data_IF_082726242127
#
_entry.id   IF_082726242127
#
_cell.length_a   1.000
_cell.length_b   1.000
_cell.length_c   1.000
_cell.angle_alpha   90.00
_cell.angle_beta   90.00
_cell.angle_gamma   90.00
#
_symmetry.space_group_name_H-M   'P 1'
#
loop_
_entity.id
_entity.type
_entity.pdbx_description
1 polymer ?
#
# COMPACT_ATOMS: atom_id res chain seq x y z
N UNK A 1 -15.15 -10.02 10.53
CA UNK A 1 -14.04 -8.95 11.43
C UNK A 1 -14.25 -7.80 10.81
N UNK A 2 -14.23 -6.74 11.40
CA UNK A 2 -13.88 -5.23 11.12
C UNK A 2 -12.67 -4.64 11.35
N UNK A 3 -12.34 -4.04 10.43
CA UNK A 3 -10.87 -3.41 10.61
C UNK A 3 -10.94 -1.87 11.00
N UNK A 4 -10.66 -1.46 12.30
CA UNK A 4 -10.61 -0.06 12.13
C UNK A 4 -9.39 0.72 12.49
N UNK A 5 -9.20 1.70 11.28
CA UNK A 5 -7.49 2.60 11.30
C UNK A 5 -7.91 3.68 12.07
N UNK A 6 -6.93 3.83 13.57
CA UNK A 6 -7.11 4.87 14.02
C UNK A 6 -6.07 6.10 14.11
N UNK A 7 -5.89 6.94 13.55
CA UNK A 7 -4.88 7.63 12.87
C UNK A 7 -4.10 8.48 14.21
N UNK A 8 -3.00 8.46 14.43
CA UNK A 8 -2.41 8.71 16.03
C UNK A 8 -1.32 10.08 15.22
N UNK A 9 -0.65 9.63 14.14
CA UNK A 9 0.23 10.60 13.59
C UNK A 9 0.06 10.25 12.51
N UNK A 10 -0.02 11.36 11.14
CA UNK A 10 0.04 11.35 9.85
C UNK A 10 1.61 12.12 9.22
N UNK A 11 1.47 11.34 8.17
CA UNK A 11 2.64 12.02 7.15
C UNK A 11 2.02 11.75 5.55
N UNK A 12 2.85 11.74 4.36
CA UNK A 12 2.05 11.49 3.55
C UNK A 12 1.82 10.02 3.37
N UNK A 13 1.16 9.69 2.44
CA UNK A 13 0.75 7.86 2.43
C UNK A 13 -0.39 7.72 3.24
N UNK A 14 -0.94 8.14 4.22
CA UNK A 14 -1.57 7.77 5.54
C UNK A 14 -2.76 6.34 5.18
N UNK A 15 -3.22 6.53 3.63
CA UNK A 15 -4.21 5.65 3.70
C UNK A 15 -3.29 4.94 3.38
N UNK A 16 -2.62 4.59 2.35
CA UNK A 16 -1.41 3.81 2.35
C UNK A 16 -1.10 2.08 3.35
N UNK A 17 -0.28 3.48 3.86
CA UNK A 17 -0.25 2.74 5.43
C UNK A 17 -1.06 1.84 6.26
N UNK A 18 -2.18 2.58 5.84
CA UNK A 18 -3.59 1.99 6.90
C UNK A 18 -4.24 0.96 6.20
N UNK A 19 -4.12 0.72 4.64
CA UNK A 19 -4.26 -0.37 4.13
C UNK A 19 -3.08 -1.77 4.59
N UNK A 20 -1.95 -1.52 4.10
CA UNK A 20 -0.97 -2.25 4.29
C UNK A 20 -0.91 -2.90 5.73
N UNK A 21 -1.08 -2.18 6.71
CA UNK A 21 -1.42 -2.40 8.53
C UNK A 21 -2.69 -3.23 8.87
N UNK A 22 -3.62 -2.90 7.88
CA UNK A 22 -4.33 -3.22 7.88
C UNK A 22 -4.95 -4.98 7.64
N UNK A 23 -4.03 -5.04 6.72
CA UNK A 23 -3.72 -6.62 6.05
C UNK A 23 -3.23 -7.64 7.26
N UNK A 24 -1.80 -6.61 7.90
CA UNK A 24 -1.45 -7.69 9.06
C UNK A 24 -1.70 -7.72 10.45
N UNK A 25 -2.99 -7.01 10.53
CA UNK A 25 -4.08 -7.20 11.61
C UNK A 25 -5.18 -7.84 11.28
N UNK A 26 -5.52 -7.84 10.13
CA UNK A 26 -6.13 -9.25 9.56
C UNK A 26 -5.70 -10.64 9.59
N UNK A 27 -5.04 -10.55 9.32
CA UNK A 27 -3.79 -11.69 8.92
C UNK A 27 -3.60 -12.23 10.62
N UNK A 28 -3.01 -11.69 11.45
CA UNK A 28 -3.18 -11.82 13.00
C UNK A 28 -4.38 -12.10 13.45
N UNK A 29 -5.63 -11.78 13.37
CA UNK A 29 -6.67 -12.10 13.99
C UNK A 29 -7.42 -13.18 13.18
N UNK A 30 -7.53 -13.58 11.97
CA UNK A 30 -7.20 -14.87 11.44
C UNK A 30 -6.55 -16.07 12.19
N UNK A 31 -4.98 -15.85 11.86
CA UNK A 31 -4.08 -16.91 12.96
C UNK A 31 -4.98 -16.69 14.48
N UNK A 32 -5.19 -15.50 15.21
CA UNK A 32 -5.72 -16.21 15.92
C UNK A 32 -6.69 -17.35 16.19
N UNK A 33 -7.54 -17.04 15.31
CA UNK A 33 -9.02 -17.61 15.20
C UNK A 33 -8.63 -19.33 14.52
N UNK A 34 -7.81 -19.35 13.71
CA UNK A 34 -7.07 -20.94 13.86
C UNK A 34 -6.63 -21.39 15.11
N UNK A 35 -5.88 -20.87 15.56
CA UNK A 35 -4.85 -21.07 16.75
C UNK A 35 -6.35 -21.66 17.85
N UNK A 36 -7.41 -20.94 18.20
CA UNK A 36 -8.08 -21.40 18.73
C UNK A 36 -9.05 -22.22 18.42
N UNK A 37 -9.33 -22.85 17.20
CA UNK A 37 -9.58 -23.99 16.51
C UNK A 37 -11.11 -23.42 16.13
N UNK A 38 -11.53 -22.36 16.41
CA UNK A 38 -12.55 -21.26 15.46
C UNK A 38 -12.67 -21.38 14.11
N UNK A 39 -11.86 -21.48 13.34
CA UNK A 39 -11.45 -21.66 12.05
C UNK A 39 -10.58 -23.05 11.74
N UNK A 40 -11.11 -23.69 10.63
CA UNK A 40 -10.01 -24.71 10.19
C UNK A 40 -8.55 -24.18 9.81
N UNK A 41 -8.52 -23.23 8.94
CA UNK A 41 -7.95 -22.83 7.99
C UNK A 41 -7.84 -20.85 7.75
N UNK A 42 -6.91 -20.35 7.62
CA UNK A 42 -7.21 -19.15 7.31
C UNK A 42 -8.07 -18.74 5.95
N UNK A 43 -9.28 -17.97 5.68
CA UNK A 43 -9.94 -18.25 4.35
C UNK A 43 -8.96 -16.86 3.69
N UNK A 44 -8.00 -16.37 4.03
CA UNK A 44 -7.46 -15.53 3.21
C UNK A 44 -6.94 -15.96 2.11
N UNK A 45 -6.83 -15.47 1.13
CA UNK A 45 -6.18 -16.06 -0.10
C UNK A 45 -4.90 -15.31 -0.67
N UNK A 46 -4.95 -13.91 -0.41
CA UNK A 46 -3.76 -12.61 -0.99
C UNK A 46 -3.58 -12.51 0.12
N UNK A 47 -2.47 -11.96 0.45
CA UNK A 47 -2.11 -10.37 1.03
C UNK A 47 -1.96 -9.51 0.23
N UNK A 48 -2.75 -7.75 0.72
CA UNK A 48 -2.68 -7.25 -0.02
C UNK A 48 -1.12 -6.01 0.60
N UNK A 49 -1.24 -4.81 -0.42
CA UNK A 49 -0.53 -3.85 -0.05
C UNK A 49 -0.50 -2.75 -0.91
N UNK A 50 -0.04 -1.57 0.22
CA UNK A 50 -0.57 -0.23 -0.67
C UNK A 50 0.60 0.36 -0.76
N UNK A 51 0.86 1.38 -1.65
CA UNK A 51 2.00 2.34 -1.81
C UNK A 51 1.41 3.84 -2.31
N UNK A 52 2.35 4.94 -2.18
CA UNK A 52 1.81 5.67 -2.78
C UNK A 52 2.80 6.65 -3.19
N UNK A 53 2.87 6.75 -4.85
CA UNK A 53 4.04 7.33 -5.72
C UNK A 53 3.16 8.54 -6.19
N UNK A 54 4.27 9.15 -6.89
CA UNK A 54 3.93 10.73 -7.76
C UNK A 54 4.94 11.02 -8.21
N UNK A 55 4.62 12.03 -9.03
CA UNK A 55 6.26 12.96 -9.83
C UNK A 55 6.16 14.39 -8.81
N UNK A 56 7.25 14.22 -8.47
CA UNK A 56 8.42 15.28 -7.74
C UNK A 56 9.19 16.07 -8.30
N UNK A 57 8.84 17.41 -8.45
CA UNK A 57 10.03 18.11 -9.14
C UNK A 57 10.37 17.36 -10.72
N UNK A 58 9.73 17.00 -11.79
CA UNK A 58 9.86 15.91 -12.78
C UNK A 58 9.99 14.83 -12.76
N UNK A 59 10.37 14.39 -11.46
CA UNK A 59 11.06 13.15 -10.86
C UNK A 59 9.81 11.66 -10.75
N UNK A 60 9.63 10.89 -10.92
CA UNK A 60 8.51 10.05 -10.13
C UNK A 60 9.74 9.46 -8.78
N UNK A 61 8.71 9.54 -7.49
CA UNK A 61 8.72 9.82 -6.15
C UNK A 61 8.57 8.21 -6.21
N UNK A 62 9.06 7.56 -4.83
CA UNK A 62 8.28 6.32 -3.88
C UNK A 62 7.94 7.08 -2.66
N UNK A 63 6.98 6.62 -1.87
CA UNK A 63 6.73 7.17 -0.69
C UNK A 63 7.03 8.81 -0.24
N UNK A 64 6.12 9.25 -0.87
CA UNK A 64 5.70 10.76 -0.43
C UNK A 64 5.40 10.91 0.68
N UNK A 65 6.59 11.64 1.03
CA UNK A 65 6.58 12.40 2.86
C UNK A 65 5.17 13.55 2.69
N UNK A 66 4.64 13.98 3.75
CA UNK A 66 4.13 15.47 3.49
C UNK A 66 4.01 16.57 2.58
N UNK A 67 5.28 16.84 2.91
CA UNK A 67 5.78 17.98 1.62
C UNK A 67 5.87 17.77 0.80
N UNK A 68 6.35 16.78 0.53
CA UNK A 68 6.49 15.83 -1.13
C UNK A 68 5.21 15.82 -1.88
N UNK A 69 4.33 15.60 -1.13
CA UNK A 69 2.85 14.97 -1.73
C UNK A 69 2.05 16.12 -1.43
N UNK A 70 1.96 17.61 -0.66
CA UNK A 70 1.53 18.89 -1.58
C UNK A 70 2.22 19.14 -2.20
N UNK A 71 3.19 18.69 -2.83
CA UNK A 71 3.90 19.78 -4.14
C UNK A 71 4.01 18.88 -4.73
N UNK A 72 3.51 17.95 -4.94
CA UNK A 72 3.74 16.60 -6.03
C UNK A 72 2.37 16.95 -7.14
N UNK A 73 3.25 17.03 -8.57
CA UNK A 73 2.09 17.45 -9.81
C UNK A 73 1.70 16.50 -9.64
N UNK A 74 1.98 14.75 -9.66
CA UNK A 74 1.46 13.65 -10.11
C UNK A 74 1.06 13.17 -8.47
N UNK A 75 0.09 12.41 -8.09
CA UNK A 75 0.02 11.79 -6.88
C UNK A 75 -0.83 10.34 -7.18
N UNK A 76 -0.45 9.53 -6.77
CA UNK A 76 -0.83 8.22 -7.34
C UNK A 76 -1.07 6.77 -6.36
N UNK A 77 -1.90 6.15 -5.86
CA UNK A 77 -2.38 5.45 -5.25
C UNK A 77 -2.12 4.32 -6.14
N UNK A 78 -1.16 3.29 -5.19
CA UNK A 78 -1.27 1.69 -6.34
C UNK A 78 -1.81 0.58 -5.55
N UNK A 79 -2.49 -0.29 -5.22
CA UNK A 79 -2.91 -1.46 -4.26
C UNK A 79 -2.44 -2.18 -5.12
N UNK A 80 -2.15 -3.36 -4.52
CA UNK A 80 -1.59 -4.81 -5.27
C UNK A 80 -1.81 -6.24 -4.01
N UNK A 81 -2.07 -7.43 -4.70
CA UNK A 81 -1.98 -8.65 -4.21
C UNK A 81 -0.55 -9.03 -4.25
N UNK A 82 0.02 -9.87 -3.02
CA UNK A 82 0.81 -10.51 -3.24
C UNK A 82 0.97 -11.76 -4.50
N UNK A 83 0.75 -11.47 -5.44
CA UNK A 83 0.43 -12.45 -6.19
C UNK A 83 0.82 -11.67 -7.59
N UNK A 84 0.88 -10.44 -7.45
CA UNK A 84 1.61 -9.63 -8.68
C UNK A 84 -0.67 -8.78 -9.12
N UNK A 85 -1.42 -9.36 -8.63
CA UNK A 85 -2.61 -8.69 -9.35
C UNK A 85 -2.47 -7.00 -8.63
N UNK A 86 -3.94 -6.11 -9.69
CA UNK A 86 -3.65 -4.73 -9.27
C UNK A 86 -4.95 -4.96 -8.70
N UNK A 87 -5.26 -3.79 -8.01
CA UNK A 87 -6.84 -4.45 -7.08
C UNK A 87 -7.27 -2.79 -7.33
N UNK A 88 -6.69 -1.38 -7.13
CA UNK A 88 -6.28 -0.28 -7.41
C UNK A 88 -5.27 0.32 -8.33
N UNK A 89 -5.34 1.32 -8.53
CA UNK A 89 -5.11 1.97 -9.41
C UNK A 89 -5.65 3.30 -9.61
N UNK A 90 -5.32 4.68 -8.77
CA UNK A 90 -5.92 5.70 -8.20
C UNK A 90 -4.98 6.75 -8.76
N UNK A 91 -5.36 8.14 -9.58
CA UNK A 91 -4.35 9.03 -9.79
C UNK A 91 -4.69 9.80 -10.39
N UNK A 92 -4.17 11.01 -10.10
CA UNK A 92 -4.19 12.81 -10.26
C UNK A 92 -3.50 13.60 -10.69
N UNK A 93 -3.68 13.70 -11.53
CA UNK A 93 -2.95 15.13 -12.01
C UNK A 93 -3.08 16.59 -11.27
N UNK A 94 -2.19 17.33 -10.61
CA UNK A 94 -2.62 18.24 -10.31
C UNK A 94 -2.29 19.74 -11.27
N UNK A 95 -1.49 19.30 -12.21
CA UNK A 95 -1.08 20.96 -12.63
C UNK A 95 -1.26 20.32 -14.33
N UNK A 96 0.22 19.91 -14.54
CA UNK A 96 0.08 19.61 -16.03
C UNK A 96 -0.56 18.06 -16.46
N UNK A 97 -0.94 17.48 -17.35
CA UNK A 97 -1.60 16.05 -17.51
C UNK A 97 0.20 15.10 -17.47
N UNK A 98 0.14 13.80 -16.70
CA UNK A 98 1.00 13.04 -16.74
C UNK A 98 1.25 12.20 -17.75
N UNK A 99 2.06 11.70 -18.53
CA UNK A 99 2.52 11.34 -19.62
C UNK A 99 2.15 9.61 -19.74
N UNK A 100 2.55 8.97 -20.91
CA UNK A 100 2.17 7.53 -20.65
C UNK A 100 4.06 6.99 -19.58
N UNK A 101 4.65 7.81 -20.01
CA UNK A 101 6.03 7.01 -19.52
C UNK A 101 6.57 7.48 -18.15
N UNK A 102 5.86 8.84 -17.67
CA UNK A 102 5.66 9.11 -16.46
C UNK A 102 4.50 8.00 -15.46
N UNK A 103 3.60 7.46 -16.20
CA UNK A 103 2.78 6.38 -15.86
C UNK A 103 3.44 5.21 -15.46
N UNK A 104 4.29 4.78 -16.68
CA UNK A 104 4.67 3.37 -16.84
C UNK A 104 6.05 3.33 -15.39
N UNK A 105 6.80 4.88 -15.35
CA UNK A 105 7.62 5.15 -14.05
C UNK A 105 7.51 4.51 -12.36
N UNK A 106 5.90 5.48 -12.95
CA UNK A 106 5.38 5.53 -11.27
C UNK A 106 5.11 3.61 -10.57
N UNK A 107 4.40 3.47 -11.68
CA UNK A 107 3.72 1.66 -12.00
C UNK A 107 5.11 0.56 -11.45
N UNK A 108 5.96 0.83 -12.26
CA UNK A 108 7.88 0.55 -11.78
C UNK A 108 8.17 0.73 -10.45
N UNK A 109 7.84 1.62 -10.07
CA UNK A 109 8.08 2.29 -8.19
C UNK A 109 7.26 1.71 -7.44
N UNK A 110 6.09 1.60 -7.98
CA UNK A 110 4.90 1.08 -7.07
C UNK A 110 5.07 -0.73 -7.01
N UNK A 111 5.35 -1.45 -7.83
CA UNK A 111 6.16 -2.65 -7.77
C UNK A 111 6.46 -2.68 -6.84
N UNK A 112 7.77 -2.05 -6.95
CA UNK A 112 9.24 -2.33 -6.06
C UNK A 112 8.71 -2.15 -4.74
N UNK A 113 8.30 -0.75 -4.02
CA UNK A 113 7.95 -0.58 -2.84
C UNK A 113 6.74 -1.46 -2.56
N UNK A 114 5.94 -1.85 -2.87
CA UNK A 114 5.12 -2.97 -2.64
C UNK A 114 5.39 -4.34 -2.49
N UNK A 115 6.16 -4.73 -2.83
CA UNK A 115 7.57 -5.71 -2.79
C UNK A 115 8.37 -5.85 -1.61
N UNK A 116 8.59 -4.70 -1.22
CA UNK A 116 9.22 -4.08 0.10
C UNK A 116 8.08 -4.66 1.39
N UNK A 117 6.80 -3.91 1.11
CA UNK A 117 5.97 -3.81 1.97
C UNK A 117 5.17 -5.44 2.38
N UNK A 118 5.62 -6.41 1.43
CA UNK A 118 5.31 -7.50 1.65
C UNK A 118 6.05 -8.31 2.59
N UNK A 119 7.80 -7.98 2.32
CA UNK A 119 8.72 -8.66 3.21
C UNK A 119 8.22 -8.20 4.49
N UNK A 120 8.00 -6.52 4.46
CA UNK A 120 7.87 -6.07 6.07
C UNK A 120 6.53 -6.23 6.57
N UNK A 121 5.45 -6.74 5.79
CA UNK A 121 4.35 -7.95 6.40
C UNK A 121 4.33 -8.48 7.18
N UNK A 122 5.56 -9.87 6.06
CA UNK A 122 5.92 -10.77 6.50
C UNK A 122 6.85 -11.13 7.70
N UNK A 123 7.84 -10.35 7.99
CA UNK A 123 8.80 -9.95 9.29
C UNK A 123 7.49 -9.67 10.10
N UNK A 124 6.59 -8.80 10.32
CA UNK A 124 5.95 -8.58 11.07
C UNK A 124 4.61 -9.56 11.66
N UNK A 125 4.75 -10.60 10.81
CA UNK A 125 3.96 -11.80 11.23
C UNK A 125 4.70 -12.60 11.82
N UNK A 126 6.21 -12.57 11.31
CA UNK A 126 6.91 -14.07 11.89
C UNK A 126 6.85 -13.66 13.52
N UNK A 127 7.13 -14.95 14.31
CA UNK A 127 6.99 -15.14 15.71
C UNK A 127 8.66 -15.76 16.31
#
# INVERSE_FOLDING_TARGET
>A
ITIDCDVIQADGGTRTAAITGGCVALVDALNHLVKEGRLKKSPLKQMIAAFSVGVYKGTPVLDLDYPEDSEAETDMNVIMTDQGGFIEIQGTAEGAPFEQEELDGMLKLAKLGIGQLFEAQKAALAD
#
